data_IF_281894180441
#
_entry.id   IF_281894180441
#
_cell.length_a   1.000
_cell.length_b   1.000
_cell.length_c   1.000
_cell.angle_alpha   90.00
_cell.angle_beta   90.00
_cell.angle_gamma   90.00
#
_symmetry.space_group_name_H-M   'P 1'
#
loop_
_entity.id
_entity.type
_entity.pdbx_description
1 polymer ?
#
# COMPACT_ATOMS: atom_id res chain seq x y z
N UNK A 1 30.99 -28.90 -4.21
CA UNK A 1 29.62 -28.94 -4.18
C UNK A 1 29.06 -28.07 -3.63
N UNK A 2 28.50 -26.61 -4.49
CA UNK A 2 27.79 -25.12 -3.85
C UNK A 2 26.25 -25.56 -3.14
N UNK A 3 26.38 -24.89 -2.18
CA UNK A 3 25.41 -24.85 -0.81
C UNK A 3 24.47 -24.57 -1.80
N UNK A 4 23.36 -24.76 -1.89
CA UNK A 4 22.18 -24.14 -2.20
C UNK A 4 21.20 -23.12 -1.06
N UNK A 5 22.19 -22.17 -0.98
CA UNK A 5 21.35 -21.10 0.20
C UNK A 5 19.61 -21.82 -0.28
N UNK A 6 19.12 -22.49 0.56
CA UNK A 6 17.20 -21.88 -0.16
C UNK A 6 17.39 -20.45 0.44
N UNK A 7 16.72 -19.85 -0.80
CA UNK A 7 16.34 -18.43 -0.36
C UNK A 7 15.08 -19.20 0.20
N UNK A 8 14.73 -18.60 1.62
CA UNK A 8 13.23 -17.90 2.24
C UNK A 8 12.61 -17.70 1.34
N UNK A 9 11.26 -18.27 0.66
CA UNK A 9 10.15 -17.28 -0.26
C UNK A 9 10.10 -15.74 0.61
N UNK A 10 10.48 -14.50 0.56
CA UNK A 10 10.04 -13.23 1.04
C UNK A 10 8.47 -13.61 1.07
N UNK A 11 8.01 -14.18 2.19
CA UNK A 11 6.67 -14.33 2.52
C UNK A 11 5.62 -12.68 3.10
N UNK A 12 6.16 -11.92 2.53
CA UNK A 12 5.89 -10.49 2.67
C UNK A 12 6.45 -9.82 1.33
N UNK A 13 5.62 -8.76 1.03
CA UNK A 13 5.46 -7.72 -0.22
C UNK A 13 5.52 -8.61 -1.02
N UNK A 14 5.10 -9.86 -1.20
CA UNK A 14 5.22 -9.92 -2.97
C UNK A 14 4.11 -8.97 -3.71
N UNK A 15 4.30 -9.45 -5.20
CA UNK A 15 2.92 -8.89 -5.74
C UNK A 15 1.84 -9.44 -5.41
N UNK A 16 1.51 -10.63 -5.01
CA UNK A 16 -0.04 -10.95 -4.39
C UNK A 16 -0.10 -10.92 -3.25
N UNK A 17 0.89 -10.65 -2.65
CA UNK A 17 0.38 -9.95 -0.66
C UNK A 17 -0.22 -8.63 -0.99
N UNK A 18 0.83 -8.03 -1.78
CA UNK A 18 0.03 -6.38 -2.32
C UNK A 18 -1.02 -6.04 -2.88
N UNK A 19 -0.93 -7.28 -3.66
CA UNK A 19 -2.33 -7.42 -4.37
C UNK A 19 -3.85 -7.71 -3.55
N UNK A 20 -3.77 -8.49 -2.84
CA UNK A 20 -4.51 -9.07 -1.53
C UNK A 20 -4.82 -7.64 -0.84
N UNK A 21 -3.84 -6.88 -0.79
CA UNK A 21 -4.06 -5.32 0.08
C UNK A 21 -4.78 -4.81 -0.89
N UNK A 22 -4.26 -4.88 -1.58
CA UNK A 22 -4.78 -3.57 -2.96
C UNK A 22 -6.47 -3.62 -3.24
N UNK A 23 -7.14 -5.30 -3.08
CA UNK A 23 -8.64 -5.58 -2.91
C UNK A 23 -9.23 -5.31 -1.49
N UNK A 24 -8.67 -4.92 -0.90
CA UNK A 24 -8.71 -4.54 0.58
C UNK A 24 -9.04 -2.80 1.00
N UNK A 25 -8.54 -2.84 -0.12
CA UNK A 25 -8.42 -1.35 0.23
C UNK A 25 -9.42 -0.18 -0.99
N UNK A 26 -9.36 -1.25 -1.91
CA UNK A 26 -10.33 -0.62 -3.65
C UNK A 26 -11.73 -1.06 -2.66
N UNK A 27 -12.04 -2.34 -1.94
CA UNK A 27 -13.42 -2.67 -1.28
C UNK A 27 -13.45 -1.73 -0.39
N UNK A 28 -12.90 -0.92 0.36
CA UNK A 28 -13.13 -0.08 1.28
C UNK A 28 -13.74 1.25 0.80
N UNK A 29 -13.03 1.56 -0.31
CA UNK A 29 -13.00 2.93 -1.13
C UNK A 29 -14.41 2.33 -1.85
N UNK A 30 -14.65 1.61 -1.63
CA UNK A 30 -16.31 1.85 -2.58
C UNK A 30 -17.31 3.00 -2.41
N UNK A 31 -18.07 3.51 -3.29
CA UNK A 31 -18.27 3.44 -4.73
C UNK A 31 -17.28 3.89 -5.57
N UNK A 32 -15.75 4.50 -5.24
CA UNK A 32 -15.28 5.05 -5.84
C UNK A 32 -14.15 3.95 -6.00
N UNK A 33 -12.99 4.60 -6.61
CA UNK A 33 -11.35 3.43 -6.62
C UNK A 33 -10.45 5.15 -6.65
N UNK A 34 -9.35 4.43 -7.02
CA UNK A 34 -7.87 5.27 -7.11
C UNK A 34 -7.41 4.81 -8.01
N UNK A 35 -6.22 5.95 -8.24
CA UNK A 35 -5.41 5.93 -9.38
C UNK A 35 -3.70 5.18 -7.69
N UNK A 36 -2.91 4.76 -8.90
CA UNK A 36 -1.55 3.88 -8.78
C UNK A 36 -0.80 4.86 -7.64
N UNK A 37 -1.22 6.06 -7.43
CA UNK A 37 0.08 6.99 -6.88
C UNK A 37 -1.38 6.97 -5.48
N UNK A 38 -2.09 7.24 -5.33
CA UNK A 38 -2.69 7.58 -4.29
C UNK A 38 -3.83 5.97 -3.66
N UNK A 39 -2.73 4.72 -4.31
CA UNK A 39 -2.90 3.22 -3.66
C UNK A 39 -1.74 3.53 -2.84
N UNK A 40 -0.41 3.82 -3.51
CA UNK A 40 0.56 3.55 -2.87
C UNK A 40 0.90 4.39 -1.53
N UNK A 41 -0.14 5.56 -1.93
CA UNK A 41 0.25 6.66 -0.02
C UNK A 41 -0.64 6.31 0.59
N UNK A 42 -1.84 5.13 0.59
CA UNK A 42 -3.14 4.21 1.13
C UNK A 42 -2.66 3.46 1.42
N UNK A 43 -1.63 2.53 1.14
CA UNK A 43 -1.02 1.13 1.17
C UNK A 43 0.16 1.99 2.63
N UNK A 44 0.92 2.72 2.22
CA UNK A 44 1.72 3.36 3.33
C UNK A 44 0.77 3.09 5.00
N UNK A 45 -0.44 4.11 4.68
CA UNK A 45 -0.90 4.67 5.87
C UNK A 45 -1.85 3.23 6.60
N UNK A 46 -2.25 2.36 5.41
CA UNK A 46 -2.56 1.03 6.46
C UNK A 46 -1.33 0.35 6.64
N UNK A 47 -0.47 0.10 6.86
CA UNK A 47 0.87 -0.89 7.74
C UNK A 47 1.03 0.38 8.07
N UNK A 48 1.32 1.51 8.27
CA UNK A 48 2.06 2.50 9.65
C UNK A 48 1.18 3.45 10.22
N UNK A 49 -0.07 2.97 9.96
CA UNK A 49 -1.35 3.30 10.46
C UNK A 49 -1.03 4.65 11.78
N UNK A 50 -0.20 3.79 12.73
CA UNK A 50 -0.37 4.67 13.75
C UNK A 50 1.05 6.45 13.86
N UNK A 51 1.92 5.78 12.41
CA UNK A 51 2.39 7.12 11.79
C UNK A 51 1.57 8.44 11.50
N UNK A 52 0.34 8.16 10.82
CA UNK A 52 -0.65 8.90 9.80
C UNK A 52 -1.43 8.64 11.10
N UNK A 53 -1.34 8.85 12.09
CA UNK A 53 -2.78 9.45 13.76
C UNK A 53 -3.50 8.29 13.47
N UNK A 54 -3.82 7.12 12.98
CA UNK A 54 -4.41 5.94 13.09
C UNK A 54 -4.44 4.86 14.03
N UNK A 55 -4.99 3.42 13.92
CA UNK A 55 -4.91 2.56 14.78
C UNK A 55 -3.16 2.17 14.82
N UNK A 56 -2.94 1.26 15.70
CA UNK A 56 -1.61 0.68 15.95
C UNK A 56 -1.31 -0.54 14.22
N UNK A 57 0.04 0.10 14.30
CA UNK A 57 0.62 -0.37 12.84
C UNK A 57 0.70 -1.90 12.63
N UNK A 58 0.14 -2.44 11.50
CA UNK A 58 0.12 -3.48 11.04
C UNK A 58 1.90 -4.28 11.52
N UNK A 59 2.97 -3.61 10.42
CA UNK A 59 4.35 -4.47 11.28
C UNK A 59 5.48 -2.73 11.59
N UNK A 60 5.73 -3.65 12.29
CA UNK A 60 6.59 -2.81 13.20
C UNK A 60 8.12 -2.14 12.33
N UNK A 61 7.94 -0.74 13.10
CA UNK A 61 8.94 0.24 12.50
C UNK A 61 10.03 -0.64 12.29
N UNK A 62 10.69 -0.33 10.60
CA UNK A 62 12.08 -0.35 10.22
C UNK A 62 12.65 0.74 9.89
N UNK A 63 13.90 1.05 9.89
CA UNK A 63 14.54 1.70 8.92
C UNK A 63 14.41 1.75 7.83
N UNK A 64 14.76 3.13 6.97
CA UNK A 64 14.88 3.05 5.14
C UNK A 64 13.15 2.73 4.73
N UNK A 65 12.35 3.38 5.48
CA UNK A 65 10.98 3.50 4.69
C UNK A 65 10.81 3.69 3.23
N UNK A 66 11.57 4.61 2.72
CA UNK A 66 11.20 5.54 1.71
C UNK A 66 12.16 4.37 0.38
N UNK A 67 13.09 4.08 0.67
CA UNK A 67 13.91 2.77 -0.20
C UNK A 67 12.90 1.50 -0.55
N UNK A 68 11.48 1.64 0.35
CA UNK A 68 10.77 0.30 0.39
C UNK A 68 9.38 0.83 -0.79
N UNK A 69 9.64 2.14 -0.49
CA UNK A 69 8.09 2.64 -1.04
C UNK A 69 8.32 3.54 -2.50
N UNK A 70 9.63 3.27 -3.18
CA UNK A 70 9.80 3.29 -4.64
C UNK A 70 10.00 1.98 -5.36
N UNK A 71 10.33 1.02 -4.52
CA UNK A 71 10.68 -0.41 -4.71
C UNK A 71 8.88 -0.95 -4.65
N UNK A 72 8.08 -0.76 -3.60
CA UNK A 72 6.86 -1.09 -3.66
C UNK A 72 5.94 -0.66 -4.42
N UNK A 73 6.45 0.64 -5.20
CA UNK A 73 5.05 0.79 -6.39
C UNK A 73 5.42 -0.20 -7.56
N UNK A 74 6.08 -0.51 -7.91
CA UNK A 74 6.22 -1.69 -9.29
C UNK A 74 6.04 -3.01 -8.81
N UNK A 75 5.90 -3.36 -7.76
CA UNK A 75 4.92 -4.57 -6.85
C UNK A 75 3.52 -4.05 -6.79
N UNK A 76 3.40 -3.33 -5.84
CA UNK A 76 1.66 -2.75 -5.96
C UNK A 76 1.20 -3.33 -7.50
N UNK A 77 1.70 -2.21 -8.60
CA UNK A 77 1.47 -2.44 -10.07
C UNK A 77 1.12 -4.12 -10.78
N UNK A 78 2.01 -4.77 -10.22
CA UNK A 78 2.18 -6.12 -10.80
C UNK A 78 1.15 -6.73 -9.64
N UNK A 79 1.06 -6.61 -8.50
CA UNK A 79 -0.29 -7.04 -7.84
C UNK A 79 -1.43 -6.42 -8.69
N UNK A 80 -2.02 -5.60 -8.84
CA UNK A 80 -3.10 -4.67 -9.48
C UNK A 80 -3.12 -5.61 -10.16
N UNK A 81 -2.37 -5.89 -11.42
CA UNK A 81 -2.45 -6.63 -12.53
C UNK A 81 -2.47 -7.99 -12.36
N UNK A 82 -2.00 -8.57 -11.57
CA UNK A 82 -2.09 -10.09 -10.59
C UNK A 82 -3.91 -10.24 -10.55
N UNK A 83 -4.56 -9.03 -9.83
CA UNK A 83 -5.91 -9.36 -9.22
C UNK A 83 -6.49 -8.59 -9.96
N UNK A 84 -6.71 -8.37 -11.26
CA UNK A 84 -7.73 -8.39 -12.24
C UNK A 84 -7.96 -9.08 -13.40
N UNK A 85 -6.59 -10.17 -13.47
CA UNK A 85 -6.63 -11.01 -14.29
C UNK A 85 -7.42 -12.38 -13.33
N UNK A 86 -8.22 -12.04 -11.96
CA UNK A 86 -8.87 -12.56 -11.34
C UNK A 86 -10.49 -12.38 -11.05
N UNK A 87 -10.72 -10.92 -11.84
CA UNK A 87 -11.82 -9.90 -11.23
C UNK A 87 -11.93 -9.66 -10.02
N UNK A 88 -10.67 -9.59 -9.38
CA UNK A 88 -10.93 -9.03 -7.81
C UNK A 88 -10.84 -7.33 -7.72
N UNK A 89 -10.09 -7.22 -9.02
CA UNK A 89 -9.99 -5.17 -9.07
C UNK A 89 -9.86 -5.30 -10.56
N UNK A 90 -10.94 -4.02 -10.92
CA UNK A 90 -11.58 -3.54 -12.09
C UNK A 90 -10.73 -2.22 -12.59
N UNK A 91 -10.27 -2.01 -13.63
CA UNK A 91 -9.71 -1.12 -14.26
C UNK A 91 -10.52 -0.01 -14.98
N UNK A 92 -10.76 1.07 -14.50
CA UNK A 92 -11.49 2.27 -15.53
C UNK A 92 -10.42 3.34 -15.81
N UNK A 93 -11.06 3.39 -17.19
CA UNK A 93 -10.07 4.03 -18.32
C UNK A 93 -10.83 5.52 -18.63
N UNK A 94 -10.29 6.54 -18.35
CA UNK A 94 -11.12 7.93 -18.49
C UNK A 94 -10.46 8.84 -19.08
N UNK A 95 -11.00 10.02 -19.25
CA UNK A 95 -9.86 11.10 -19.93
C UNK A 95 -8.49 11.83 -19.08
N UNK A 96 -8.90 11.43 -17.40
CA UNK A 96 -7.52 11.76 -16.54
C UNK A 96 -6.80 10.14 -16.13
N UNK A 97 -7.33 9.64 -16.85
CA UNK A 97 -6.23 8.25 -17.05
C UNK A 97 -6.68 7.05 -16.34
N UNK A 98 -5.65 6.26 -15.54
CA UNK A 98 -5.86 5.19 -14.94
C UNK A 98 -6.53 5.17 -13.09
N UNK A 99 -7.84 4.47 -13.20
CA UNK A 99 -8.31 4.14 -11.94
C UNK A 99 -8.68 2.81 -11.63
N UNK A 100 -8.47 2.50 -10.93
CA UNK A 100 -8.42 1.20 -10.33
C UNK A 100 -9.57 0.85 -9.41
N UNK A 101 -10.65 -0.18 -9.49
CA UNK A 101 -11.88 -0.24 -8.50
C UNK A 101 -11.85 -1.58 -8.17
N UNK A 102 -13.17 -2.04 -7.04
CA UNK A 102 -12.87 -3.23 -6.46
C UNK A 102 -13.85 -3.85 -7.29
N UNK A 103 -13.61 -5.17 -7.64
CA UNK A 103 -14.23 -6.25 -8.99
C UNK A 103 -15.45 -6.69 -8.07
N UNK A 104 -15.96 -7.29 -9.01
CA UNK A 104 -17.43 -8.45 -8.47
C UNK A 104 -17.02 -9.39 -7.67
N UNK A 105 -15.76 -10.18 -7.93
CA UNK A 105 -15.26 -10.81 -6.70
C UNK A 105 -14.49 -10.07 -5.54
N UNK A 106 -14.61 -9.52 -5.31
CA UNK A 106 -13.70 -8.49 -4.40
C UNK A 106 -13.93 -8.98 -2.75
N UNK A 107 -15.97 -9.17 -2.87
CA UNK A 107 -16.67 -9.18 -1.92
C UNK A 107 -16.34 -10.46 -1.00
N UNK A 108 -16.61 -11.07 -1.80
CA UNK A 108 -16.22 -12.89 -1.95
C UNK A 108 -15.13 -13.19 -1.06
N UNK A 109 -13.91 -12.31 -1.73
CA UNK A 109 -12.96 -12.58 -1.37
C UNK A 109 -12.44 -12.40 -0.10
N UNK A 110 -12.82 -10.80 0.33
CA UNK A 110 -12.53 -10.18 1.40
C UNK A 110 -13.35 -10.85 2.42
N UNK A 111 -14.81 -11.35 2.67
CA UNK A 111 -15.48 -12.43 3.53
C UNK A 111 -14.82 -13.75 3.43
N UNK A 112 -13.98 -14.28 2.46
CA UNK A 112 -13.56 -15.69 3.09
C UNK A 112 -11.90 -15.74 3.76
N UNK A 113 -11.23 -14.73 4.02
CA UNK A 113 -10.23 -14.57 4.67
C UNK A 113 -10.20 -13.95 6.10
N UNK A 114 -10.27 -14.64 7.64
CA UNK A 114 -10.26 -14.97 8.74
C UNK A 114 -9.34 -14.79 9.50
N UNK A 115 -8.32 -15.02 9.05
CA UNK A 115 -6.91 -14.78 9.79
C UNK A 115 -7.06 -13.58 10.50
N UNK A 116 -6.22 -13.24 12.03
CA UNK A 116 -6.28 -12.35 12.54
C UNK A 116 -5.51 -11.30 11.49
N UNK A 117 -4.61 -11.31 11.50
CA UNK A 117 -3.50 -10.39 9.63
C UNK A 117 -4.66 -9.45 9.04
N UNK A 118 -5.64 -10.57 8.20
CA UNK A 118 -6.79 -10.01 7.15
C UNK A 118 -7.80 -9.07 7.96
N UNK A 119 -8.18 -9.67 9.37
CA UNK A 119 -9.38 -8.67 9.74
C UNK A 119 -8.58 -7.41 10.70
N UNK A 120 -7.45 -7.27 11.46
CA UNK A 120 -6.69 -6.29 11.16
C UNK A 120 -6.30 -5.51 9.79
N UNK A 121 -6.17 -5.92 9.10
CA UNK A 121 -5.72 -4.93 7.68
C UNK A 121 -7.31 -4.13 7.28
N UNK A 122 -8.52 -5.22 7.31
CA UNK A 122 -9.47 -4.87 6.77
C UNK A 122 -10.17 -3.33 8.05
N UNK A 123 -9.72 -3.49 9.05
CA UNK A 123 -9.97 -2.41 10.34
C UNK A 123 -8.99 -1.20 9.50
N UNK A 124 -8.40 -1.52 9.70
CA UNK A 124 -7.20 0.08 8.73
C UNK A 124 -7.51 0.17 6.92
N UNK A 125 -8.21 -0.54 6.74
CA UNK A 125 -8.54 -0.26 5.27
C UNK A 125 -10.06 1.00 5.19
N UNK A 126 -10.46 0.36 6.34
CA UNK A 126 -11.75 1.15 6.46
C UNK A 126 -11.47 2.61 6.73
N UNK A 127 -10.64 2.67 8.48
CA UNK A 127 -9.89 3.50 8.60
C UNK A 127 -9.45 5.10 7.62
N UNK A 128 -8.54 4.03 7.16
CA UNK A 128 -8.20 5.04 5.66
C UNK A 128 -9.02 5.10 4.88
N UNK A 129 -9.94 4.81 4.10
CA UNK A 129 -10.77 5.14 3.10
C UNK A 129 -11.76 6.18 4.35
N UNK A 130 -12.26 5.89 5.09
CA UNK A 130 -12.87 7.15 5.82
C UNK A 130 -12.35 8.47 6.41
N UNK A 131 -10.96 8.72 6.33
CA UNK A 131 -10.01 9.33 7.01
C UNK A 131 -9.24 10.39 5.47
N UNK A 132 -8.99 9.55 4.24
CA UNK A 132 -8.11 9.78 3.16
C UNK A 132 -8.78 9.43 1.95
N UNK A 133 -9.96 8.80 1.97
CA UNK A 133 -10.55 8.35 1.21
C UNK A 133 -11.23 9.76 -0.17
N UNK A 134 -11.24 10.82 0.31
CA UNK A 134 -11.63 11.76 -0.34
C UNK A 134 -10.57 12.93 -0.86
N UNK A 135 -9.46 12.81 -0.02
CA UNK A 135 -8.02 13.98 -0.29
C UNK A 135 -7.23 13.12 -1.46
N UNK A 136 -6.89 13.88 -2.50
CA UNK A 136 -6.20 13.49 -3.67
C UNK A 136 -4.53 13.27 -3.07
N UNK A 137 -3.81 12.91 -4.17
CA UNK A 137 -2.37 12.31 -3.91
C UNK A 137 -1.44 13.33 -3.23
N UNK A 138 -1.83 14.48 -3.78
CA UNK A 138 -1.37 15.94 -3.24
C UNK A 138 -1.11 16.25 -2.22
N UNK A 139 -3.02 16.42 -1.55
CA UNK A 139 -2.66 16.25 -0.18
C UNK A 139 -2.96 15.32 0.66
N UNK A 140 -2.16 14.13 0.13
CA UNK A 140 -1.97 12.39 1.20
C UNK A 140 -0.18 13.23 1.02
N UNK A 141 0.63 13.94 0.55
CA UNK A 141 1.39 13.64 0.37
C UNK A 141 2.02 14.84 1.02
N UNK A 142 1.47 16.09 1.39
CA UNK A 142 1.73 17.01 2.07
C UNK A 142 1.31 16.21 3.73
N UNK A 143 0.18 16.01 3.88
CA UNK A 143 -0.27 15.15 4.77
C UNK A 143 0.84 14.52 5.72
N UNK A 144 1.12 13.46 4.86
CA UNK A 144 2.10 12.51 5.55
C UNK A 144 3.54 13.47 5.38
N UNK A 145 3.77 14.30 4.62
CA UNK A 145 5.05 14.94 5.05
C UNK A 145 5.16 15.94 6.14
N UNK A 146 4.48 16.66 6.14
CA UNK A 146 3.70 17.53 7.37
C UNK A 146 4.39 16.47 8.78
N UNK A 147 3.98 15.50 9.10
CA UNK A 147 4.17 14.80 10.12
C UNK A 147 5.70 14.31 10.22
N UNK A 148 6.65 14.40 9.38
CA UNK A 148 7.92 13.83 9.11
C UNK A 148 8.04 12.58 8.71
N UNK A 149 6.71 11.00 8.70
CA UNK A 149 6.73 10.13 8.37
C UNK A 149 6.92 9.46 6.98
N UNK A 150 7.04 10.49 6.07
CA UNK A 150 7.91 10.47 4.48
C UNK A 150 9.24 10.77 4.45
N UNK A 151 9.79 11.95 5.37
CA UNK A 151 10.87 12.69 5.02
C UNK A 151 12.64 11.96 6.07
N UNK A 152 12.60 10.74 6.06
CA UNK A 152 13.36 10.17 7.68
C UNK A 152 14.69 10.29 6.73
N UNK A 153 14.50 9.84 4.88
CA UNK A 153 15.70 9.40 4.31
C UNK A 153 16.58 10.50 3.71
N UNK A 154 16.03 11.37 3.29
CA UNK A 154 16.48 12.74 2.56
C UNK A 154 17.41 13.54 3.26
N UNK A 155 16.76 13.76 4.63
CA UNK A 155 17.81 14.64 5.19
C UNK A 155 19.08 14.36 6.07
N UNK A 156 19.20 12.46 5.89
CA UNK A 156 20.53 12.00 5.92
C UNK A 156 21.55 12.39 4.82
N UNK A 157 20.30 11.95 3.72
CA UNK A 157 21.11 12.12 1.87
C UNK A 157 22.09 13.50 2.04
N UNK A 158 21.47 14.44 2.59
CA UNK A 158 21.33 15.59 2.56
C UNK A 158 22.87 16.23 3.30
N UNK A 159 23.15 15.20 4.69
CA UNK A 159 24.20 15.21 5.51
C UNK A 159 25.51 14.84 5.61
N UNK A 160 25.60 14.58 4.27
CA UNK A 160 27.35 13.81 3.82
C UNK A 160 28.13 15.71 3.39
N UNK A 161 28.53 16.28 4.49
CA UNK A 161 29.13 17.17 4.13
C UNK A 161 30.35 16.55 3.29
N UNK A 162 30.78 16.94 1.84
CA UNK A 162 32.24 16.53 1.27
C UNK A 162 32.98 16.65 1.83
N UNK A 163 33.53 15.45 2.75
CA UNK A 163 35.15 15.32 3.21
C UNK A 163 35.87 15.32 2.00
N UNK A 164 36.64 16.17 2.01
CA UNK A 164 37.89 16.01 0.96
C UNK A 164 39.15 15.56 1.81
#
# INVERSE_FOLDING_TARGET
MGSLKRQQPELFNTPFELGLRMVYLLFALRPTGADLQKLVLLDYAIIYSKDVGGPSSLHTPVPYRNAELFSRRERIEQGLYLMSTRGLIDVVLDDRGMTYVAGESSFTMVGSLSSKYWRDLQERCVWAAERFGRASSNELLSLFGENGHLWGAELEAVKQPYLL
#
